data_IF_751179583822
#
_entry.id   IF_751179583822
#
_cell.length_a   1.000
_cell.length_b   1.000
_cell.length_c   1.000
_cell.angle_alpha   90.00
_cell.angle_beta   90.00
_cell.angle_gamma   90.00
#
_symmetry.space_group_name_H-M   'P 1'
#
loop_
_entity.id
_entity.type
_entity.pdbx_description
1 polymer ?
#
# COMPACT_ATOMS: atom_id res chain seq x y z
N UNK A 1 -27.47 29.79 39.63
CA UNK A 1 -27.70 28.19 38.76
C UNK A 1 -27.08 26.75 38.92
N UNK A 2 -28.93 26.54 38.83
CA UNK A 2 -28.38 24.95 39.87
C UNK A 2 -27.61 23.66 39.11
N UNK A 3 -27.12 22.95 40.05
CA UNK A 3 -26.34 21.66 39.79
C UNK A 3 -27.73 20.43 39.17
N UNK A 4 -27.45 19.95 37.97
CA UNK A 4 -27.94 17.84 38.11
C UNK A 4 -26.64 17.58 37.64
N UNK A 5 -26.06 16.82 38.82
CA UNK A 5 -25.54 15.64 37.77
C UNK A 5 -26.38 14.53 37.70
N UNK A 6 -25.78 14.32 36.18
CA UNK A 6 -26.63 12.65 35.64
C UNK A 6 -25.67 11.75 35.59
N UNK A 7 -25.26 10.87 36.87
CA UNK A 7 -24.32 9.45 36.01
C UNK A 7 -25.92 8.51 36.26
N UNK A 8 -25.57 7.69 34.95
CA UNK A 8 -25.94 6.26 34.64
C UNK A 8 -25.49 6.06 33.49
N UNK A 9 -24.85 4.94 33.35
CA UNK A 9 -24.59 3.38 34.05
C UNK A 9 -23.77 2.20 33.24
N UNK A 10 -22.80 2.08 33.53
CA UNK A 10 -22.24 1.02 32.38
C UNK A 10 -23.31 -0.42 32.82
N UNK A 11 -23.68 -1.57 32.47
CA UNK A 11 -23.94 -2.69 32.08
C UNK A 11 -22.81 -3.30 31.51
N UNK A 12 -22.15 -4.15 32.05
CA UNK A 12 -21.30 -5.30 31.31
C UNK A 12 -22.02 -6.48 31.33
N UNK A 13 -22.23 -7.36 30.17
CA UNK A 13 -23.44 -8.20 29.95
C UNK A 13 -21.93 -8.84 29.58
N UNK A 14 -21.41 -9.97 30.39
CA UNK A 14 -20.58 -10.66 30.06
C UNK A 14 -21.30 -12.55 29.96
N UNK A 15 -21.51 -12.96 28.62
CA UNK A 15 -22.06 -14.18 28.31
C UNK A 15 -21.28 -15.34 28.54
N UNK A 16 -21.21 -16.18 29.21
CA UNK A 16 -20.08 -17.66 29.31
C UNK A 16 -19.94 -18.53 28.03
N UNK A 17 -18.58 -18.54 28.45
CA UNK A 17 -17.74 -19.80 28.44
C UNK A 17 -18.79 -21.11 28.01
N UNK A 18 -19.04 -21.82 26.81
CA UNK A 18 -18.71 -23.05 26.37
C UNK A 18 -18.10 -23.94 25.99
N UNK A 19 -17.56 -24.59 26.41
CA UNK A 19 -16.60 -25.66 26.14
C UNK A 19 -17.33 -26.76 26.06
N UNK A 20 -16.99 -27.64 24.54
CA UNK A 20 -16.69 -28.92 24.22
C UNK A 20 -15.99 -29.38 22.93
N UNK A 21 -14.71 -29.95 23.17
CA UNK A 21 -14.43 -31.47 23.59
C UNK A 21 -13.98 -32.05 22.46
N UNK A 22 -12.92 -32.44 22.36
CA UNK A 22 -11.96 -32.86 21.22
C UNK A 22 -12.79 -34.46 20.97
N UNK A 23 -12.37 -34.52 19.65
CA UNK A 23 -12.05 -36.45 19.29
C UNK A 23 -11.40 -36.19 18.22
N UNK A 24 -9.91 -36.24 17.94
CA UNK A 24 -9.00 -36.81 16.93
C UNK A 24 -9.52 -37.97 16.56
N UNK A 25 -9.78 -38.56 15.60
CA UNK A 25 -9.14 -40.00 14.91
C UNK A 25 -8.28 -40.21 14.08
N UNK A 26 -7.58 -40.83 14.54
CA UNK A 26 -6.25 -41.36 13.31
C UNK A 26 -6.85 -42.67 12.82
N UNK A 27 -6.39 -42.47 11.57
CA UNK A 27 -6.02 -43.34 10.06
C UNK A 27 -6.46 -44.70 10.67
N UNK A 28 -6.24 -45.51 9.25
CA UNK A 28 -5.41 -45.98 8.60
C UNK A 28 -4.76 -45.81 7.04
N UNK A 29 -3.43 -46.20 6.58
CA UNK A 29 -2.65 -45.78 5.78
C UNK A 29 -3.14 -47.64 5.15
N UNK A 30 -3.28 -47.70 3.75
CA UNK A 30 -3.36 -48.78 3.01
C UNK A 30 -2.31 -48.24 2.07
N UNK A 31 -1.15 -48.36 1.77
CA UNK A 31 -0.38 -48.71 0.77
C UNK A 31 -1.03 -49.43 -0.42
N UNK A 32 -0.51 -49.02 -1.68
CA UNK A 32 -0.52 -50.32 -2.91
C UNK A 32 0.27 -49.49 -4.17
N UNK A 33 1.56 -49.87 -4.05
CA UNK A 33 2.92 -49.70 -4.72
C UNK A 33 2.58 -49.84 -6.45
N UNK A 34 2.56 -49.53 -7.56
CA UNK A 34 3.57 -49.79 -8.98
C UNK A 34 3.93 -48.96 -9.86
N UNK A 35 5.47 -49.26 -9.98
CA UNK A 35 6.19 -48.57 -11.21
C UNK A 35 5.80 -48.34 -12.29
N UNK A 36 6.07 -47.69 -13.01
CA UNK A 36 7.28 -46.67 -13.73
C UNK A 36 6.92 -45.88 -14.91
N UNK A 37 7.42 -44.82 -15.21
CA UNK A 37 8.79 -44.67 -15.89
C UNK A 37 9.18 -42.77 -16.45
N UNK A 38 10.01 -42.83 -16.97
CA UNK A 38 10.78 -41.61 -16.68
C UNK A 38 9.97 -39.88 -17.40
N UNK A 39 10.10 -38.94 -17.50
CA UNK A 39 11.58 -38.45 -17.97
C UNK A 39 12.36 -37.22 -16.94
N UNK A 40 13.13 -37.03 -17.15
CA UNK A 40 14.36 -35.65 -16.13
C UNK A 40 13.74 -34.71 -17.40
N UNK A 41 14.53 -33.59 -17.19
CA UNK A 41 16.03 -33.02 -17.51
C UNK A 41 17.08 -32.32 -16.54
N UNK A 42 18.06 -32.67 -17.01
CA UNK A 42 19.18 -32.02 -15.98
C UNK A 42 19.69 -30.76 -15.86
N UNK A 43 19.67 -30.15 -13.93
CA UNK A 43 20.53 -29.66 -13.55
C UNK A 43 22.39 -30.21 -14.09
N UNK A 44 23.37 -29.28 -14.63
CA UNK A 44 24.67 -29.51 -14.31
C UNK A 44 25.39 -28.51 -14.04
N UNK A 45 26.22 -28.36 -13.22
CA UNK A 45 27.19 -27.05 -12.58
C UNK A 45 28.27 -27.65 -13.36
N UNK A 46 29.59 -26.53 -13.48
CA UNK A 46 30.90 -26.60 -13.04
C UNK A 46 30.97 -25.07 -12.88
N UNK A 47 32.25 -25.19 -12.10
CA UNK A 47 33.25 -23.93 -11.37
C UNK A 47 34.52 -23.71 -12.60
N UNK A 48 35.34 -22.33 -11.96
CA UNK A 48 36.32 -22.69 -12.08
C UNK A 48 36.68 -21.12 -11.87
N UNK A 49 36.83 -20.42 -10.49
CA UNK A 49 37.98 -19.87 -9.66
C UNK A 49 39.39 -19.37 -10.50
N UNK A 50 39.96 -18.32 -10.24
CA UNK A 50 41.19 -18.08 -9.26
C UNK A 50 41.02 -16.30 -9.60
N UNK A 51 41.89 -15.67 -8.43
CA UNK A 51 42.62 -15.73 -7.31
C UNK A 51 43.22 -14.15 -7.08
N UNK A 52 43.40 -13.37 -5.76
CA UNK A 52 44.03 -12.49 -5.76
C UNK A 52 44.12 -11.66 -4.63
N UNK A 53 44.60 -11.84 -3.35
CA UNK A 53 44.65 -11.00 -2.42
C UNK A 53 45.25 -9.89 -2.08
N UNK A 54 44.56 -8.36 -1.74
CA UNK A 54 45.66 -7.81 -0.37
C UNK A 54 44.77 -7.04 -0.19
N UNK A 55 44.86 -7.00 1.36
CA UNK A 55 44.64 -5.63 2.50
C UNK A 55 45.69 -4.48 2.45
N UNK A 56 45.20 -3.85 2.74
CA UNK A 56 45.52 -2.36 3.28
C UNK A 56 44.54 -1.15 3.43
N UNK A 57 44.27 -0.94 5.11
CA UNK A 57 43.83 0.34 5.66
C UNK A 57 44.97 0.87 6.50
N UNK A 58 45.67 2.34 6.30
CA UNK A 58 44.86 3.02 6.69
C UNK A 58 45.27 4.23 6.59
N UNK A 59 44.55 5.63 7.31
CA UNK A 59 44.93 6.51 7.88
C UNK A 59 43.96 7.89 7.85
N UNK A 60 44.36 8.78 8.54
CA UNK A 60 43.62 9.33 9.68
C UNK A 60 44.63 11.30 9.01
N UNK A 61 43.98 12.49 8.80
CA UNK A 61 44.31 13.51 9.29
C UNK A 61 43.32 14.66 8.46
N UNK A 62 42.49 15.25 9.42
CA UNK A 62 42.45 16.57 10.29
C UNK A 62 43.23 17.84 9.76
N UNK A 63 42.41 18.43 10.04
CA UNK A 63 42.86 20.00 9.94
C UNK A 63 42.83 20.83 8.59
N UNK A 64 42.56 22.12 8.24
CA UNK A 64 42.29 22.94 8.90
C UNK A 64 41.51 24.32 8.21
N UNK A 65 40.75 25.21 9.13
CA UNK A 65 40.22 26.09 8.68
C UNK A 65 41.49 27.50 8.20
N UNK A 66 41.25 28.58 7.64
CA UNK A 66 42.06 29.90 7.95
C UNK A 66 41.22 30.86 8.15
N UNK A 67 41.33 31.43 9.10
CA UNK A 67 40.96 32.98 9.61
C UNK A 67 40.67 34.22 9.32
N UNK A 68 39.98 35.15 9.37
CA UNK A 68 39.79 36.15 9.31
C UNK A 68 41.00 37.65 8.08
N UNK A 69 40.02 38.41 7.72
CA UNK A 69 40.86 39.67 8.10
C UNK A 69 39.74 40.92 7.97
N UNK A 70 39.60 41.91 8.70
CA UNK A 70 38.38 42.93 9.20
C UNK A 70 38.28 44.10 8.44
N UNK A 71 37.48 44.61 8.79
CA UNK A 71 36.65 46.19 9.14
C UNK A 71 36.60 46.57 7.44
N UNK A 72 35.40 47.48 7.05
CA UNK A 72 35.00 49.12 8.14
C UNK A 72 33.30 49.27 7.52
N UNK A 73 33.08 49.91 8.32
CA UNK A 73 31.28 50.29 8.48
C UNK A 73 31.16 51.48 7.34
N UNK A 74 29.97 51.29 6.40
CA UNK A 74 29.14 52.65 6.06
C UNK A 74 27.96 52.77 5.36
N UNK A 75 27.01 53.00 6.10
CA UNK A 75 25.48 52.98 6.53
C UNK A 75 25.02 53.63 5.12
N UNK A 76 24.22 53.36 3.69
CA UNK A 76 23.64 54.21 3.24
C UNK A 76 21.88 53.19 2.83
N UNK A 77 21.15 53.69 3.16
CA UNK A 77 19.44 52.74 2.34
C UNK A 77 19.44 52.52 1.65
N UNK A 78 19.52 51.62 0.79
CA UNK A 78 18.98 51.15 -0.59
C UNK A 78 17.82 50.45 -0.25
N UNK A 79 16.62 50.94 -0.40
CA UNK A 79 15.18 50.46 -0.95
C UNK A 79 15.15 49.49 -1.15
N UNK A 80 14.79 48.04 -0.55
CA UNK A 80 14.56 47.03 -1.34
C UNK A 80 13.51 46.85 -1.79
N UNK A 81 13.42 47.11 -3.05
CA UNK A 81 11.98 46.90 -3.29
C UNK A 81 11.91 45.10 -3.56
N UNK A 82 10.58 45.30 -2.26
CA UNK A 82 10.47 43.45 -2.37
C UNK A 82 10.56 42.70 -3.62
N UNK A 83 11.04 42.18 -4.35
CA UNK A 83 10.08 41.18 -5.65
C UNK A 83 9.45 40.55 -5.07
N UNK A 84 8.30 40.57 -5.78
CA UNK A 84 7.08 39.38 -4.83
C UNK A 84 7.64 37.89 -5.32
N UNK A 85 7.64 37.45 -3.90
CA UNK A 85 8.01 35.76 -3.91
C UNK A 85 7.32 35.14 -5.07
N UNK A 86 7.85 34.18 -5.44
CA UNK A 86 7.08 33.10 -6.69
C UNK A 86 5.69 32.69 -5.84
N UNK A 87 4.93 33.29 -6.49
CA UNK A 87 3.74 32.59 -6.08
C UNK A 87 3.90 30.81 -6.46
N UNK A 88 3.95 30.22 -5.32
CA UNK A 88 3.70 28.87 -5.48
C UNK A 88 2.91 27.93 -5.84
N UNK A 89 2.70 28.18 -6.99
CA UNK A 89 1.46 27.53 -7.92
C UNK A 89 1.44 25.61 -7.72
N UNK A 90 0.93 25.92 -7.33
CA UNK A 90 0.79 23.76 -7.42
C UNK A 90 0.40 23.60 -8.96
N UNK A 91 1.50 22.64 -9.16
CA UNK A 91 1.54 21.99 -10.90
C UNK A 91 0.91 20.71 -10.52
N UNK A 92 -0.60 20.42 -10.35
CA UNK A 92 -1.52 19.10 -10.37
C UNK A 92 -1.11 18.09 -10.87
N UNK A 93 -0.77 18.29 -12.31
CA UNK A 93 -0.45 17.18 -13.61
C UNK A 93 0.67 16.34 -12.55
N UNK A 94 1.90 17.45 -12.03
CA UNK A 94 3.28 17.02 -11.53
C UNK A 94 2.72 15.96 -10.13
N UNK A 95 1.66 16.58 -9.25
CA UNK A 95 1.26 15.96 -8.10
C UNK A 95 0.50 14.59 -8.78
N UNK A 96 -0.46 14.52 -9.70
CA UNK A 96 -1.30 13.35 -10.35
C UNK A 96 -0.03 12.40 -10.48
N UNK A 97 0.86 12.36 -11.76
CA UNK A 97 1.80 11.77 -11.99
C UNK A 97 2.76 11.14 -10.89
N UNK A 98 3.28 11.85 -9.96
CA UNK A 98 4.02 11.45 -8.98
C UNK A 98 3.15 10.93 -7.88
N UNK A 99 2.16 11.01 -7.47
CA UNK A 99 0.89 9.92 -7.06
C UNK A 99 0.63 8.76 -7.63
N UNK A 100 0.67 8.61 -8.89
CA UNK A 100 0.07 7.68 -9.47
C UNK A 100 1.45 6.39 -9.46
N UNK A 101 2.54 7.31 -10.04
CA UNK A 101 3.73 6.39 -9.71
C UNK A 101 4.03 6.14 -8.74
N UNK A 102 4.11 6.95 -7.13
CA UNK A 102 4.13 6.17 -5.54
C UNK A 102 3.36 4.91 -5.83
N UNK A 103 1.97 4.92 -5.81
CA UNK A 103 1.43 3.88 -5.61
C UNK A 103 1.20 2.62 -6.56
N UNK A 104 1.94 2.58 -7.88
CA UNK A 104 1.92 1.74 -8.68
C UNK A 104 3.66 1.03 -8.69
N UNK A 105 4.51 2.04 -8.26
CA UNK A 105 6.17 1.70 -8.23
C UNK A 105 6.96 1.94 -7.17
N UNK A 106 6.40 3.40 -6.62
CA UNK A 106 7.47 4.12 -5.74
C UNK A 106 7.30 3.34 -4.01
N UNK A 107 6.71 2.27 -3.99
CA UNK A 107 6.96 1.66 -2.71
C UNK A 107 7.76 0.41 -2.18
N UNK A 108 8.80 0.52 -2.95
CA UNK A 108 10.01 -0.37 -2.69
C UNK A 108 10.53 -0.85 -1.77
N UNK A 109 10.53 -0.02 -0.52
CA UNK A 109 11.03 0.03 0.94
C UNK A 109 9.95 -0.70 1.94
N UNK A 110 8.23 -0.59 1.42
CA UNK A 110 7.75 -1.51 1.83
C UNK A 110 7.34 -2.60 1.87
N UNK A 111 6.67 -3.74 2.87
CA UNK A 111 5.98 -4.85 2.65
C UNK A 111 4.86 -4.86 1.75
N UNK A 112 4.68 -5.85 1.66
CA UNK A 112 3.52 -6.76 0.84
C UNK A 112 2.01 -5.96 1.44
N UNK A 113 2.49 -6.47 2.88
CA UNK A 113 0.97 -5.50 3.79
C UNK A 113 0.67 -4.36 3.71
N UNK A 114 2.02 -3.47 3.68
CA UNK A 114 1.98 -2.34 3.51
C UNK A 114 2.03 -1.17 2.52
N UNK A 115 1.72 -1.81 1.38
CA UNK A 115 2.03 -1.10 0.03
C UNK A 115 0.16 -1.16 -0.30
N UNK A 116 0.21 0.07 -0.48
CA UNK A 116 -1.04 0.73 -1.07
C UNK A 116 -1.17 0.14 -2.84
N UNK A 117 -2.28 -0.56 -2.89
CA UNK A 117 -2.22 -1.41 -4.24
C UNK A 117 -4.02 -1.27 -4.79
N UNK A 118 -3.82 -0.90 -5.87
CA UNK A 118 -5.02 -0.18 -6.42
C UNK A 118 -5.06 -0.86 -8.17
N UNK A 119 -6.16 -1.10 -8.47
CA UNK A 119 -6.58 -1.13 -10.07
C UNK A 119 -6.04 -0.17 -10.76
N UNK A 120 -5.59 -0.19 -12.01
CA UNK A 120 -4.61 0.77 -12.54
C UNK A 120 -5.61 1.67 -13.24
N UNK A 121 -6.84 0.74 -13.50
CA UNK A 121 -7.94 1.42 -14.80
C UNK A 121 -8.98 2.39 -13.42
N UNK A 122 -8.83 2.14 -12.44
CA UNK A 122 -9.66 2.56 -11.45
C UNK A 122 -8.73 4.06 -10.87
N UNK A 123 -7.33 4.06 -10.38
CA UNK A 123 -6.38 4.49 -10.34
C UNK A 123 -6.98 5.72 -10.98
N UNK A 124 -6.70 5.43 -12.79
CA UNK A 124 -6.43 6.31 -13.56
C UNK A 124 -8.06 7.17 -13.63
N UNK A 125 -9.12 6.58 -13.20
CA UNK A 125 -10.25 7.35 -13.40
C UNK A 125 -10.22 8.74 -12.06
N UNK A 126 -10.15 8.59 -11.16
CA UNK A 126 -9.72 9.52 -9.80
C UNK A 126 -9.28 10.76 -10.32
N UNK A 127 -10.17 11.72 -10.01
CA UNK A 127 -9.97 13.17 -10.43
C UNK A 127 -8.94 13.73 -9.39
N UNK A 128 -7.59 13.40 -9.75
CA UNK A 128 -6.53 13.70 -8.67
C UNK A 128 -6.16 15.03 -8.20
N UNK A 129 -6.56 16.17 -9.38
CA UNK A 129 -6.77 17.86 -8.54
C UNK A 129 -7.85 18.03 -7.60
N UNK A 130 -9.23 17.29 -8.10
CA UNK A 130 -10.27 17.32 -6.85
C UNK A 130 -9.82 17.31 -5.79
N UNK A 131 -9.32 15.56 -5.85
CA UNK A 131 -8.88 14.40 -4.38
C UNK A 131 -7.46 15.90 -3.93
N UNK A 132 -6.99 16.44 -4.69
CA UNK A 132 -5.65 16.85 -3.57
C UNK A 132 -5.65 18.18 -3.07
N UNK A 133 -7.22 19.19 -3.85
CA UNK A 133 -7.45 20.36 -3.21
C UNK A 133 -8.51 19.95 -1.86
N UNK A 134 -9.25 18.94 -2.16
CA UNK A 134 -9.62 18.55 -0.89
C UNK A 134 -8.96 18.03 -0.03
N UNK A 135 -7.89 17.17 -0.15
CA UNK A 135 -6.21 16.61 1.07
C UNK A 135 -5.67 17.79 1.63
N UNK A 136 -4.99 18.71 0.89
CA UNK A 136 -4.81 20.50 1.35
C UNK A 136 -6.00 21.19 2.54
N UNK A 137 -7.20 21.22 1.78
CA UNK A 137 -8.33 21.53 2.52
C UNK A 137 -8.55 20.90 4.11
N UNK A 138 -8.31 19.86 4.34
CA UNK A 138 -8.25 18.58 5.35
C UNK A 138 -6.74 18.84 5.95
N UNK A 139 -6.18 19.99 6.04
CA UNK A 139 -4.51 19.93 6.36
C UNK A 139 -3.97 19.26 6.22
N UNK A 140 -4.11 18.74 4.78
CA UNK A 140 -2.69 18.07 3.79
C UNK A 140 -1.64 18.65 4.01
N UNK A 141 -0.60 18.15 4.16
CA UNK A 141 0.64 18.92 3.80
C UNK A 141 1.30 18.83 2.15
N UNK A 142 1.63 19.93 1.82
CA UNK A 142 1.62 20.21 0.71
C UNK A 142 3.30 19.56 0.14
N UNK A 143 2.79 18.65 -1.08
CA UNK A 143 3.78 18.14 -1.60
C UNK A 143 4.25 16.53 -1.07
N UNK A 144 3.56 16.30 -0.12
CA UNK A 144 3.64 15.13 0.69
C UNK A 144 2.88 13.83 -0.50
N UNK A 145 3.40 13.47 -1.23
CA UNK A 145 3.33 12.08 -2.13
C UNK A 145 2.55 11.08 -1.63
N UNK A 146 3.27 10.48 -0.32
CA UNK A 146 2.63 9.44 0.36
C UNK A 146 1.75 9.39 1.38
N UNK A 147 1.52 10.62 1.97
CA UNK A 147 0.09 11.15 2.34
C UNK A 147 -0.79 11.22 1.22
N UNK A 148 -0.84 11.49 0.23
CA UNK A 148 -1.84 12.01 -0.25
C UNK A 148 -2.48 10.49 -1.42
N UNK A 149 -1.11 10.10 -1.84
CA UNK A 149 -1.79 8.36 -2.28
C UNK A 149 -2.68 7.42 -0.86
N UNK A 150 -2.53 8.05 0.21
CA UNK A 150 -3.23 6.91 1.57
C UNK A 150 -4.64 7.89 1.62
N UNK A 151 -4.51 9.34 1.23
CA UNK A 151 -5.56 9.70 1.26
C UNK A 151 -6.97 9.82 0.51
N UNK A 152 -5.94 9.40 -1.02
CA UNK A 152 -7.58 8.82 -1.76
C UNK A 152 -7.46 7.56 -1.76
N UNK A 153 -6.94 6.93 -1.31
CA UNK A 153 -6.83 5.58 -0.81
C UNK A 153 -8.42 5.49 0.14
N UNK A 154 -8.07 6.58 0.65
CA UNK A 154 -9.57 6.36 1.94
C UNK A 154 -11.15 7.26 1.29
N UNK A 155 -10.63 8.37 0.43
CA UNK A 155 -11.71 8.75 0.23
C UNK A 155 -11.88 9.59 -0.83
N UNK A 156 -11.29 9.19 -1.87
CA UNK A 156 -11.73 8.81 -3.47
C UNK A 156 -12.86 8.27 -3.75
N UNK A 157 -14.07 9.08 -4.60
CA UNK A 157 -15.12 8.29 -5.13
C UNK A 157 -15.50 6.58 -6.00
N UNK A 158 -16.08 5.76 -4.93
CA UNK A 158 -16.19 4.17 -5.35
C UNK A 158 -17.05 4.39 -7.03
N UNK A 159 -15.97 4.06 -7.86
CA UNK A 159 -16.21 4.25 -9.27
C UNK A 159 -17.79 3.15 -9.48
N UNK A 160 -18.95 3.74 -9.85
CA UNK A 160 -20.29 3.08 -10.47
C UNK A 160 -19.84 1.16 -10.84
N UNK A 161 -18.65 1.54 -11.58
CA UNK A 161 -18.17 0.23 -12.50
C UNK A 161 -17.02 -0.62 -12.10
N UNK A 162 -16.87 -0.79 -10.64
CA UNK A 162 -15.67 -1.12 -9.67
C UNK A 162 -16.22 -2.68 -10.13
N UNK A 163 -17.03 -3.17 -9.94
CA UNK A 163 -17.37 -4.88 -10.09
C UNK A 163 -16.95 -5.48 -11.26
N UNK A 164 -17.02 -4.41 -12.59
CA UNK A 164 -17.28 -5.21 -13.81
C UNK A 164 -15.48 -5.15 -14.57
N UNK A 165 -14.51 -3.75 -13.86
CA UNK A 165 -13.23 -3.78 -13.65
C UNK A 165 -12.59 -5.26 -12.72
N UNK A 166 -12.84 -5.28 -12.04
CA UNK A 166 -12.28 -6.43 -11.00
C UNK A 166 -12.95 -7.83 -11.37
N UNK A 167 -13.71 -8.00 -12.19
CA UNK A 167 -14.41 -9.61 -12.47
C UNK A 167 -13.72 -9.26 -13.85
N UNK A 168 -13.35 -8.44 -14.74
CA UNK A 168 -12.56 -8.24 -16.09
C UNK A 168 -11.17 -8.66 -15.39
N UNK A 169 -10.30 -7.97 -14.65
CA UNK A 169 -9.07 -8.58 -13.70
C UNK A 169 -9.02 -9.93 -13.15
N UNK A 170 -10.22 -10.47 -12.59
CA UNK A 170 -9.87 -11.51 -12.23
C UNK A 170 -9.70 -12.84 -13.02
N UNK A 171 -11.16 -12.46 -13.91
CA UNK A 171 -10.97 -13.61 -15.23
C UNK A 171 -9.85 -13.75 -15.84
N UNK A 172 -9.05 -12.36 -16.16
CA UNK A 172 -7.90 -12.12 -17.09
C UNK A 172 -6.86 -12.76 -16.48
N UNK A 173 -6.40 -12.98 -14.90
CA UNK A 173 -5.44 -13.81 -14.19
C UNK A 173 -5.46 -14.90 -13.85
N UNK A 174 -6.97 -15.08 -13.84
CA UNK A 174 -7.38 -17.08 -13.13
C UNK A 174 -8.64 -17.64 -13.66
N UNK A 175 -8.53 -16.99 -15.38
CA UNK A 175 -9.76 -17.55 -15.92
C UNK A 175 -11.02 -17.85 -15.14
N UNK A 176 -11.23 -16.96 -13.80
CA UNK A 176 -12.67 -17.78 -13.10
C UNK A 176 -13.59 -16.72 -13.38
N UNK A 177 -14.82 -17.05 -12.98
CA UNK A 177 -15.87 -16.08 -13.43
C UNK A 177 -16.29 -15.78 -11.76
N UNK A 178 -16.52 -14.63 -11.17
CA UNK A 178 -17.31 -14.13 -10.21
C UNK A 178 -18.93 -14.20 -10.50
N UNK A 179 -19.68 -14.96 -9.47
CA UNK A 179 -21.01 -15.88 -9.76
C UNK A 179 -21.81 -14.68 -8.82
N UNK A 180 -21.32 -14.23 -7.06
CA UNK A 180 -21.96 -13.45 -6.58
C UNK A 180 -20.86 -12.61 -5.99
N UNK A 181 -21.62 -11.90 -4.58
CA UNK A 181 -20.72 -10.99 -3.83
C UNK A 181 -21.27 -11.02 -2.67
N UNK A 182 -20.64 -10.80 -1.10
CA UNK A 182 -21.27 -10.43 -0.21
C UNK A 182 -20.77 -9.11 0.59
N UNK A 183 -21.50 -8.51 0.92
CA UNK A 183 -20.71 -6.83 1.71
C UNK A 183 -19.60 -7.49 3.04
N UNK A 184 -18.96 -7.26 3.40
CA UNK A 184 -18.25 -7.65 4.32
C UNK A 184 -17.78 -6.22 5.53
N UNK A 185 -18.09 -5.26 5.00
CA UNK A 185 -18.46 -3.92 5.85
C UNK A 185 -17.07 -2.67 5.09
N UNK A 186 -17.32 -1.71 5.64
CA UNK A 186 -16.24 -0.44 5.01
C UNK A 186 -16.51 -0.47 2.95
N UNK A 187 -15.80 -0.76 2.53
CA UNK A 187 -15.35 -0.91 1.34
C UNK A 187 -15.38 -2.08 0.49
N UNK A 188 -15.22 -3.17 1.51
CA UNK A 188 -15.09 -4.46 1.22
C UNK A 188 -16.08 -5.53 1.07
N UNK A 189 -15.66 -6.41 -0.02
CA UNK A 189 -16.87 -7.57 -0.05
C UNK A 189 -16.17 -8.62 -0.30
N UNK A 190 -16.78 -10.24 -0.16
CA UNK A 190 -16.13 -11.42 -0.57
C UNK A 190 -16.42 -11.87 -1.54
N UNK A 191 -15.94 -12.02 -3.33
CA UNK A 191 -16.38 -12.36 -4.08
C UNK A 191 -16.61 -14.24 -3.95
N UNK A 192 -17.22 -14.38 -4.86
CA UNK A 192 -17.91 -15.86 -4.81
C UNK A 192 -17.46 -16.81 -6.10
N UNK A 193 -16.90 -17.83 -6.47
CA UNK A 193 -17.24 -18.28 -7.80
C UNK A 193 -17.96 -20.21 -7.53
N UNK A 194 -18.57 -20.17 -8.62
CA UNK A 194 -18.79 -21.81 -8.91
C UNK A 194 -18.00 -22.72 -9.21
N UNK A 195 -17.47 -24.13 -8.56
CA UNK A 195 -16.87 -24.58 -8.90
C UNK A 195 -17.66 -26.35 -8.50
N UNK A 196 -17.86 -27.06 -9.48
CA UNK A 196 -18.02 -28.34 -9.29
C UNK A 196 -19.52 -28.21 -8.81
N UNK A 197 -20.61 -26.92 -9.11
CA UNK A 197 -21.86 -26.88 -8.66
C UNK A 197 -21.83 -26.64 -7.18
N UNK A 198 -20.58 -26.04 -6.44
CA UNK A 198 -20.55 -25.68 -5.52
C UNK A 198 -20.05 -24.18 -5.31
N UNK A 199 -20.69 -23.52 -4.31
CA UNK A 199 -20.44 -22.03 -4.59
C UNK A 199 -19.12 -22.12 -3.55
N UNK A 200 -18.06 -21.34 -3.46
CA UNK A 200 -17.00 -20.93 -2.83
C UNK A 200 -16.69 -19.80 -2.53
N UNK A 201 -15.76 -19.22 -1.64
CA UNK A 201 -15.16 -17.76 -1.33
C UNK A 201 -13.89 -17.91 -2.18
N UNK A 202 -13.76 -16.84 -3.22
CA UNK A 202 -12.63 -17.13 -3.41
C UNK A 202 -11.51 -15.69 -3.26
N UNK A 203 -12.13 -14.61 -3.37
CA UNK A 203 -11.39 -13.48 -3.10
C UNK A 203 -11.66 -12.33 -2.12
N UNK A 204 -11.40 -11.63 -1.27
CA UNK A 204 -12.04 -10.15 -0.78
C UNK A 204 -11.84 -9.47 -2.03
N UNK A 205 -12.61 -8.10 -1.97
CA UNK A 205 -11.94 -7.01 -2.84
C UNK A 205 -12.65 -5.59 -2.49
N UNK A 206 -11.94 -4.67 -2.41
CA UNK A 206 -12.20 -3.35 -2.13
C UNK A 206 -12.92 -2.67 -3.13
N UNK A 207 -14.00 -1.94 -3.31
CA UNK A 207 -14.89 -1.73 -4.20
C UNK A 207 -14.08 -0.13 -4.53
N UNK A 208 -13.54 0.54 -3.64
CA UNK A 208 -12.61 1.99 -4.45
C UNK A 208 -11.36 1.40 -4.65
N UNK A 209 -10.98 0.90 -4.57
CA UNK A 209 -9.69 0.66 -4.89
C UNK A 209 -9.26 -0.69 -5.74
N UNK A 210 -10.14 -1.76 -6.20
CA UNK A 210 -10.33 -2.71 -7.27
C UNK A 210 -8.35 -3.80 -6.34
N UNK A 211 -8.57 -3.41 -5.35
CA UNK A 211 -7.10 -4.71 -4.92
C UNK A 211 -7.91 -5.01 -4.42
N UNK A 212 -7.42 -6.56 -4.57
CA UNK A 212 -8.27 -8.02 -4.17
C UNK A 212 -7.28 -9.09 -3.37
N UNK A 213 -7.69 -9.53 -2.44
CA UNK A 213 -6.63 -10.72 -2.13
C UNK A 213 -7.67 -12.10 -1.31
N UNK A 214 -7.52 -12.96 -1.89
CA UNK A 214 -7.16 -14.15 -1.57
C UNK A 214 -6.88 -15.27 -0.37
#
# INVERSE_FOLDING_TARGET
>A
MNKKLIAFSLVFLSILMAGCGSKQVVQPVSTTKMAQTATKPQTNPQQSKSKGTSTTVPSVAKNTIPTQSTSTKKSTPVSTAVKPSKVDTINYADISAKTKAYIVSGQGSKTEAQKIIWDTTLLNRVNMESMYKQYLSDKGIKGNIPAFARYITLNAPIQSDWKAVFEKAVYNQYGNKIVSYKYVGGDEYQAYIMNNGKLFAYVGVNSRTGRYHG
#
